data_IF_778741828542
#
_entry.id   IF_778741828542
#
_cell.length_a   1.000
_cell.length_b   1.000
_cell.length_c   1.000
_cell.angle_alpha   90.00
_cell.angle_beta   90.00
_cell.angle_gamma   90.00
#
_symmetry.space_group_name_H-M   'P 1'
#
loop_
_entity.id
_entity.type
_entity.pdbx_description
1 polymer ?
#
# COMPACT_ATOMS: atom_id res chain seq x y z
N UNK A 1 58.38 25.06 -60.59
CA UNK A 1 57.19 24.66 -60.05
C UNK A 1 56.82 23.33 -60.38
N UNK A 2 57.65 22.67 -61.39
CA UNK A 2 56.75 20.97 -61.45
C UNK A 2 58.12 20.57 -60.45
N UNK A 3 58.83 20.46 -60.07
CA UNK A 3 59.33 19.86 -59.19
C UNK A 3 59.25 19.70 -58.08
N UNK A 4 58.78 20.29 -56.85
CA UNK A 4 58.11 20.40 -55.70
C UNK A 4 56.92 19.46 -55.45
N UNK A 5 55.87 18.97 -56.25
CA UNK A 5 54.65 18.51 -56.48
C UNK A 5 54.80 16.97 -56.58
N UNK A 6 55.94 16.80 -56.99
CA UNK A 6 56.59 14.87 -57.67
C UNK A 6 57.26 14.68 -56.12
N UNK A 7 57.63 15.53 -55.47
CA UNK A 7 58.20 14.91 -54.22
C UNK A 7 56.96 14.67 -53.06
N UNK A 8 55.74 15.48 -52.46
CA UNK A 8 55.44 15.49 -52.00
C UNK A 8 54.17 14.06 -52.18
N UNK A 9 54.21 14.30 -53.29
CA UNK A 9 53.19 12.81 -54.19
C UNK A 9 54.05 11.30 -53.41
N UNK A 10 54.99 11.46 -53.73
CA UNK A 10 55.97 10.31 -52.96
C UNK A 10 56.01 10.35 -52.08
N UNK A 11 56.27 11.07 -50.85
CA UNK A 11 56.28 10.72 -49.43
C UNK A 11 54.47 10.64 -48.76
N UNK A 12 53.78 11.29 -49.64
CA UNK A 12 52.62 10.50 -48.94
C UNK A 12 51.61 9.28 -49.75
N UNK A 13 52.07 8.46 -50.79
CA UNK A 13 51.95 7.38 -51.25
C UNK A 13 53.72 6.56 -49.87
N UNK A 14 53.89 6.32 -49.32
CA UNK A 14 55.08 5.87 -48.43
C UNK A 14 54.46 5.72 -47.38
N UNK A 15 53.67 6.71 -46.94
CA UNK A 15 52.92 6.83 -45.63
C UNK A 15 51.55 6.47 -45.44
N UNK A 16 50.91 6.23 -46.82
CA UNK A 16 49.88 5.01 -46.88
C UNK A 16 50.02 4.06 -47.00
N UNK A 17 51.66 3.30 -47.18
CA UNK A 17 51.23 1.71 -46.92
C UNK A 17 51.90 1.11 -45.95
N UNK A 18 52.14 1.87 -44.69
CA UNK A 18 52.38 1.64 -43.49
C UNK A 18 51.76 1.46 -42.40
N UNK A 19 50.53 1.76 -42.67
CA UNK A 19 49.11 1.59 -41.97
C UNK A 19 48.38 0.51 -42.54
N UNK A 20 48.75 -0.46 -43.76
CA UNK A 20 47.93 -1.90 -43.45
C UNK A 20 48.72 -2.95 -43.01
N UNK A 21 49.70 -2.93 -42.07
CA UNK A 21 49.92 -4.23 -41.85
C UNK A 21 50.03 -4.12 -40.89
N UNK A 22 49.09 -5.01 -40.24
CA UNK A 22 48.55 -6.38 -39.51
C UNK A 22 47.82 -6.15 -38.22
N UNK A 23 46.86 -6.44 -38.19
CA UNK A 23 45.98 -7.28 -37.17
C UNK A 23 45.56 -8.13 -38.06
N UNK A 24 46.65 -8.90 -37.24
CA UNK A 24 46.38 -10.49 -37.07
C UNK A 24 45.49 -10.84 -35.59
N UNK A 25 44.19 -11.01 -36.06
CA UNK A 25 43.34 -11.17 -34.76
C UNK A 25 43.93 -13.13 -35.04
N UNK A 26 44.09 -12.96 -32.99
CA UNK A 26 44.83 -14.49 -32.87
C UNK A 26 42.97 -15.21 -33.61
N UNK A 27 43.99 -17.04 -33.97
CA UNK A 27 42.49 -17.67 -34.37
C UNK A 27 41.79 -17.66 -32.80
N UNK A 28 40.34 -17.63 -33.35
CA UNK A 28 39.15 -17.72 -31.95
C UNK A 28 39.69 -19.31 -32.52
N UNK A 29 39.80 -19.82 -30.99
CA UNK A 29 40.02 -21.23 -30.82
C UNK A 29 38.15 -21.22 -31.04
N UNK A 30 37.69 -22.25 -31.39
CA UNK A 30 36.19 -22.54 -31.59
C UNK A 30 35.85 -23.45 -30.23
N UNK A 31 36.47 -23.27 -29.52
CA UNK A 31 35.64 -24.19 -28.25
C UNK A 31 34.26 -23.35 -28.37
N UNK A 32 33.25 -24.78 -28.45
CA UNK A 32 31.64 -24.39 -27.77
C UNK A 32 31.74 -23.68 -26.78
N UNK A 33 31.61 -22.11 -27.26
CA UNK A 33 30.30 -21.41 -26.25
C UNK A 33 29.31 -22.14 -25.96
N UNK A 34 29.11 -22.97 -25.49
CA UNK A 34 27.70 -23.68 -24.42
C UNK A 34 27.24 -22.43 -23.57
N UNK A 35 26.18 -22.05 -24.15
CA UNK A 35 25.86 -20.91 -23.25
C UNK A 35 25.13 -21.59 -21.93
N UNK A 36 26.13 -21.13 -21.24
CA UNK A 36 26.11 -21.30 -19.78
C UNK A 36 24.87 -20.53 -19.48
N UNK A 37 23.37 -21.20 -19.58
CA UNK A 37 22.17 -20.49 -19.14
C UNK A 37 22.46 -20.40 -17.77
N UNK A 38 22.73 -18.90 -17.07
CA UNK A 38 22.57 -18.57 -16.44
C UNK A 38 21.13 -18.71 -15.32
N UNK A 39 20.88 -19.79 -15.29
CA UNK A 39 19.31 -20.33 -14.38
C UNK A 39 19.02 -19.24 -13.33
N UNK A 40 19.95 -18.98 -12.80
CA UNK A 40 20.32 -17.39 -11.76
C UNK A 40 19.57 -16.42 -12.26
N UNK A 41 19.98 -15.89 -12.79
CA UNK A 41 19.74 -14.42 -14.12
C UNK A 41 18.23 -14.68 -14.48
N UNK A 42 17.95 -16.05 -14.71
CA UNK A 42 16.39 -16.23 -15.66
C UNK A 42 15.39 -16.00 -14.17
N UNK A 43 15.62 -16.69 -13.75
CA UNK A 43 14.75 -16.68 -12.10
C UNK A 43 14.65 -15.23 -11.47
N UNK A 44 15.99 -14.52 -11.53
CA UNK A 44 15.84 -13.00 -11.18
C UNK A 44 14.95 -12.24 -12.37
N UNK A 45 15.42 -12.82 -13.51
CA UNK A 45 14.09 -11.88 -14.44
C UNK A 45 12.80 -12.00 -14.34
N UNK A 46 12.65 -13.44 -14.22
CA UNK A 46 11.23 -13.76 -14.20
C UNK A 46 10.74 -13.31 -13.16
N UNK A 47 11.04 -13.20 -11.81
CA UNK A 47 10.82 -12.67 -10.18
C UNK A 47 10.30 -11.59 -10.68
N UNK A 48 11.76 -10.45 -11.20
CA UNK A 48 11.11 -8.62 -11.37
C UNK A 48 9.77 -8.77 -11.86
N UNK A 49 9.60 -9.46 -13.44
CA UNK A 49 8.81 -9.27 -14.24
C UNK A 49 7.54 -9.25 -13.16
N UNK A 50 7.40 -10.40 -12.36
CA UNK A 50 6.16 -10.69 -11.74
C UNK A 50 5.91 -9.37 -10.58
N UNK A 51 7.22 -9.04 -9.91
CA UNK A 51 6.85 -7.63 -9.24
C UNK A 51 6.40 -6.59 -9.85
N UNK A 52 6.97 -6.37 -11.22
CA UNK A 52 6.54 -5.44 -12.09
C UNK A 52 4.88 -5.37 -12.20
N UNK A 53 4.53 -5.99 -12.55
CA UNK A 53 3.17 -6.98 -13.00
C UNK A 53 2.43 -6.48 -11.96
N UNK A 54 2.42 -7.38 -10.49
CA UNK A 54 2.29 -7.04 -9.31
C UNK A 54 1.62 -5.30 -8.95
N UNK A 55 2.71 -4.93 -8.69
CA UNK A 55 2.82 -3.42 -8.78
C UNK A 55 2.17 -2.58 -9.62
N UNK A 56 2.30 -2.75 -10.94
CA UNK A 56 0.83 -2.75 -12.23
C UNK A 56 -0.41 -2.64 -11.67
N UNK A 57 -0.97 -3.88 -11.41
CA UNK A 57 -1.95 -4.49 -10.36
C UNK A 57 -2.54 -4.01 -9.29
N UNK A 58 -2.13 -3.54 -8.40
CA UNK A 58 -2.39 -2.83 -7.14
C UNK A 58 -2.46 -1.05 -7.39
N UNK A 59 -2.26 -0.92 -8.92
CA UNK A 59 -1.77 0.15 -8.93
C UNK A 59 -3.40 0.32 -9.92
N UNK A 60 -3.89 -0.56 -11.14
CA UNK A 60 -5.02 -0.62 -11.34
C UNK A 60 -5.99 -0.72 -10.26
N UNK A 61 -5.72 -1.81 -9.51
CA UNK A 61 -6.77 -2.11 -8.17
C UNK A 61 -7.21 -0.94 -7.43
N UNK A 62 -6.18 -0.14 -7.40
CA UNK A 62 -6.45 1.67 -6.50
C UNK A 62 -7.27 2.45 -7.34
N UNK A 63 -7.03 2.43 -8.93
CA UNK A 63 -7.94 3.18 -9.40
C UNK A 63 -9.44 2.92 -9.85
N UNK A 64 -9.62 1.41 -9.03
CA UNK A 64 -10.90 0.67 -9.66
C UNK A 64 -10.53 -0.36 -11.00
N UNK A 65 -9.86 -0.03 -11.44
CA UNK A 65 -9.74 -0.44 -12.83
C UNK A 65 -9.65 -2.20 -12.93
N UNK A 66 -10.52 -3.18 -12.65
CA UNK A 66 -10.24 -4.23 -11.53
C UNK A 66 -10.12 -5.23 -12.52
N UNK A 67 -10.46 -5.36 -14.08
CA UNK A 67 -10.29 -5.72 -15.54
C UNK A 67 -8.98 -6.07 -15.54
N UNK A 68 -8.37 -4.96 -15.57
CA UNK A 68 -6.85 -4.44 -16.13
C UNK A 68 -5.72 -4.88 -15.15
N UNK A 69 -6.42 -4.75 -13.71
CA UNK A 69 -5.42 -5.53 -12.54
C UNK A 69 -5.61 -6.81 -12.57
N UNK A 70 -6.70 -8.01 -12.43
CA UNK A 70 -6.63 -8.89 -12.83
C UNK A 70 -5.92 -9.83 -14.25
N UNK A 71 -5.73 -8.58 -15.20
CA UNK A 71 -4.88 -9.14 -16.52
C UNK A 71 -3.14 -9.06 -16.11
N UNK A 72 -3.15 -7.70 -15.27
CA UNK A 72 -1.50 -7.94 -14.70
C UNK A 72 -1.34 -8.74 -13.60
N UNK A 73 -2.21 -9.40 -12.75
CA UNK A 73 -1.76 -10.30 -11.76
C UNK A 73 -1.68 -11.48 -13.03
N UNK A 74 -2.46 -12.25 -13.56
CA UNK A 74 -2.73 -13.35 -14.59
C UNK A 74 -0.78 -13.17 -15.29
N UNK A 75 -0.10 -12.08 -15.90
CA UNK A 75 0.49 -11.83 -16.60
C UNK A 75 2.31 -12.34 -15.17
N UNK A 76 1.75 -11.59 -14.06
CA UNK A 76 2.87 -11.73 -12.84
C UNK A 76 2.93 -13.26 -12.63
N UNK A 77 1.44 -13.97 -12.41
CA UNK A 77 1.71 -15.44 -12.33
C UNK A 77 2.02 -16.36 -13.57
N UNK A 78 2.13 -15.64 -14.68
CA UNK A 78 2.54 -16.79 -15.54
C UNK A 78 4.84 -16.50 -15.43
N UNK A 79 4.74 -15.03 -15.09
CA UNK A 79 6.32 -14.88 -15.11
C UNK A 79 6.68 -15.83 -14.09
N UNK A 80 6.06 -15.80 -12.66
CA UNK A 80 7.00 -16.65 -11.36
C UNK A 80 4.91 -16.93 -10.42
N UNK A 81 4.90 -18.38 -10.81
CA UNK A 81 4.20 -18.93 -10.06
C UNK A 81 4.03 -19.19 -8.65
N UNK A 82 5.33 -18.90 -8.34
CA UNK A 82 5.92 -18.59 -6.53
C UNK A 82 5.54 -17.45 -6.36
N UNK A 83 5.50 -16.42 -7.17
CA UNK A 83 5.49 -15.12 -6.23
C UNK A 83 4.19 -14.57 -5.64
N UNK A 84 4.27 -15.01 -4.25
CA UNK A 84 3.04 -14.80 -3.26
C UNK A 84 2.44 -13.22 -3.30
N UNK A 85 3.15 -11.91 -3.80
CA UNK A 85 2.11 -10.59 -3.38
C UNK A 85 1.34 -10.89 -4.66
N UNK A 86 1.72 -11.65 -5.91
CA UNK A 86 0.27 -11.73 -6.83
C UNK A 86 -0.63 -12.28 -6.68
N UNK A 87 -0.64 -13.60 -5.62
CA UNK A 87 -2.19 -13.99 -5.28
C UNK A 87 -2.35 -13.00 -4.47
N UNK A 88 -1.93 -12.39 -3.08
CA UNK A 88 -2.22 -11.45 -2.54
C UNK A 88 -3.34 -9.73 -3.28
N UNK A 89 -2.72 -9.66 -4.23
CA UNK A 89 -3.46 -8.53 -4.94
C UNK A 89 -4.28 -9.07 -6.09
N UNK A 90 -4.30 -10.46 -6.22
CA UNK A 90 -5.64 -11.11 -6.80
C UNK A 90 -6.65 -11.59 -5.64
N UNK A 91 -6.72 -11.70 -4.48
CA UNK A 91 -7.37 -11.64 -3.22
C UNK A 91 -8.28 -10.98 -3.49
N UNK A 92 -7.20 -9.36 -3.38
CA UNK A 92 -7.92 -7.77 -3.30
C UNK A 92 -8.73 -7.86 -4.16
N UNK A 93 -8.02 -8.13 -5.74
CA UNK A 93 -9.01 -7.72 -6.42
C UNK A 93 -10.57 -8.63 -6.77
N UNK A 94 -10.64 -9.57 -6.53
CA UNK A 94 -12.13 -10.38 -6.41
C UNK A 94 -12.74 -10.23 -5.25
N UNK A 95 -11.88 -9.82 -4.13
CA UNK A 95 -12.76 -8.92 -2.93
C UNK A 95 -13.56 -7.76 -3.29
N UNK A 96 -12.92 -6.97 -4.11
CA UNK A 96 -13.53 -5.66 -4.51
C UNK A 96 -15.24 -6.35 -5.82
N UNK A 97 -14.32 -7.40 -6.60
CA UNK A 97 -15.24 -7.95 -7.25
C UNK A 97 -17.07 -9.20 -6.84
N UNK A 98 -16.73 -8.94 -5.25
CA UNK A 98 -17.59 -9.76 -4.53
C UNK A 98 -17.68 -10.80 -4.49
N UNK A 99 -17.00 -11.69 -5.07
CA UNK A 99 -16.19 -12.83 -5.45
C UNK A 99 -15.51 -13.67 -4.48
N UNK A 100 -16.37 -13.54 -3.04
CA UNK A 100 -15.52 -13.85 -1.53
C UNK A 100 -14.71 -15.38 -1.70
N UNK A 101 -15.67 -16.38 -2.62
CA UNK A 101 -14.68 -17.49 -2.50
C UNK A 101 -13.41 -17.53 -3.55
N UNK A 102 -13.44 -16.69 -4.57
CA UNK A 102 -12.22 -16.85 -5.29
C UNK A 102 -11.06 -15.73 -4.41
N UNK A 103 -11.50 -14.62 -3.94
CA UNK A 103 -10.69 -13.75 -3.07
C UNK A 103 -10.18 -14.75 -1.88
N UNK A 104 -10.75 -15.15 -1.43
CA UNK A 104 -9.91 -16.21 0.36
C UNK A 104 -9.28 -17.45 -0.41
N UNK A 105 -9.27 -17.77 -1.63
CA UNK A 105 -8.63 -19.12 -2.24
C UNK A 105 -7.46 -18.41 -2.66
N UNK A 106 -7.44 -17.08 -3.29
CA UNK A 106 -6.23 -16.30 -3.82
C UNK A 106 -5.33 -16.02 -2.17
N UNK A 107 -5.84 -15.63 -1.28
CA UNK A 107 -4.85 -15.07 -0.15
C UNK A 107 -4.42 -16.49 0.65
N UNK A 108 -5.20 -17.36 0.84
CA UNK A 108 -4.73 -18.57 1.00
C UNK A 108 -3.30 -19.41 0.13
N UNK A 109 -3.73 -18.81 -1.07
CA UNK A 109 -2.63 -19.61 -2.03
C UNK A 109 -0.88 -18.53 -1.77
N UNK A 110 -1.87 -17.16 -1.31
CA UNK A 110 -0.83 -16.09 -1.01
C UNK A 110 0.18 -16.67 0.44
N UNK A 111 -0.75 -17.23 1.26
CA UNK A 111 -0.38 -17.31 2.67
C UNK A 111 0.59 -18.55 2.64
N UNK A 112 0.53 -19.96 1.59
CA UNK A 112 1.43 -20.82 1.80
C UNK A 112 2.80 -20.69 1.10
N UNK A 113 2.74 -19.30 0.06
CA UNK A 113 4.00 -19.11 -0.72
C UNK A 113 4.81 -18.54 0.65
N UNK A 114 4.33 -17.84 1.49
CA UNK A 114 4.86 -16.76 2.12
C UNK A 114 3.96 -16.87 3.56
N UNK A 115 3.94 -17.21 4.68
CA UNK A 115 3.05 -17.42 5.78
C UNK A 115 3.53 -16.21 6.69
N UNK A 116 4.67 -15.81 6.56
CA UNK A 116 5.01 -14.50 7.34
C UNK A 116 4.80 -13.23 6.68
N UNK A 117 4.46 -13.31 5.47
CA UNK A 117 4.43 -11.89 4.87
C UNK A 117 3.06 -11.12 5.50
N UNK A 118 4.03 -9.58 6.07
CA UNK A 118 2.79 -8.77 6.75
C UNK A 118 1.48 -8.24 5.86
N UNK A 119 2.01 -7.68 4.67
CA UNK A 119 1.18 -7.26 3.42
C UNK A 119 0.16 -7.88 3.06
N UNK A 120 0.23 -9.70 2.83
CA UNK A 120 -0.97 -10.68 2.73
C UNK A 120 -1.77 -10.90 3.83
N UNK A 121 -0.77 -10.99 5.19
CA UNK A 121 -1.67 -11.14 6.47
C UNK A 121 -2.69 -10.05 6.61
N UNK A 122 -2.24 -8.54 6.57
CA UNK A 122 -3.03 -7.34 6.76
C UNK A 122 -4.02 -7.15 5.71
N UNK A 123 -3.52 -7.68 4.65
CA UNK A 123 -5.14 -7.63 3.55
C UNK A 123 -6.04 -9.13 3.80
N UNK A 124 -5.64 -10.18 4.23
CA UNK A 124 -6.18 -11.00 4.22
C UNK A 124 -7.37 -10.67 5.50
N UNK A 125 -6.41 -10.47 6.43
CA UNK A 125 -7.28 -10.12 7.79
C UNK A 125 -8.36 -8.86 7.64
N UNK A 126 -8.00 -7.99 6.84
CA UNK A 126 -9.41 -7.00 6.62
C UNK A 126 -10.35 -7.45 5.63
N UNK A 127 -10.25 -8.46 4.86
CA UNK A 127 -11.23 -9.09 4.23
C UNK A 127 -12.18 -9.86 5.23
N UNK A 128 -11.29 -10.63 6.18
CA UNK A 128 -12.23 -11.56 6.56
C UNK A 128 -13.08 -11.16 8.00
N UNK A 129 -12.17 -9.42 8.58
CA UNK A 129 -13.00 -8.69 9.42
C UNK A 129 -14.04 -8.15 8.13
N UNK A 130 -14.25 -7.87 6.94
CA UNK A 130 -15.52 -7.38 6.55
C UNK A 130 -16.51 -7.93 6.35
N UNK A 131 -16.22 -9.88 5.81
CA UNK A 131 -17.00 -10.87 6.63
C UNK A 131 -17.20 -11.40 7.34
N UNK A 132 -17.32 -10.23 8.70
CA UNK A 132 -17.85 -11.03 10.09
C UNK A 132 -17.29 -11.74 10.50
N UNK A 133 -15.87 -12.49 10.14
CA UNK A 133 -14.82 -13.26 10.84
C UNK A 133 -13.82 -12.52 11.59
N UNK A 134 -14.18 -12.01 12.40
CA UNK A 134 -13.38 -10.73 13.44
C UNK A 134 -12.20 -11.62 14.25
N UNK A 135 -12.46 -12.64 15.10
CA UNK A 135 -10.84 -13.45 15.28
C UNK A 135 -10.33 -13.89 14.60
N UNK A 136 -10.91 -14.19 13.57
CA UNK A 136 -9.96 -14.59 12.09
C UNK A 136 -9.51 -13.51 11.47
N UNK A 137 -9.52 -12.72 11.41
CA UNK A 137 -9.15 -11.37 10.64
C UNK A 137 -8.14 -10.71 11.63
N UNK A 138 -8.21 -10.80 13.17
CA UNK A 138 -7.85 -10.19 14.52
C UNK A 138 -5.97 -10.89 14.14
N UNK A 139 -6.44 -12.68 14.07
CA UNK A 139 -5.64 -13.41 14.30
C UNK A 139 -4.41 -13.33 13.25
N UNK A 140 -4.97 -12.47 11.79
CA UNK A 140 -3.92 -12.45 10.68
C UNK A 140 -3.43 -11.06 10.96
N UNK A 141 -3.94 -9.80 11.51
CA UNK A 141 -3.53 -8.82 11.68
C UNK A 141 -1.97 -8.57 12.32
N UNK A 142 -2.48 -9.54 13.87
CA UNK A 142 -1.28 -10.42 14.58
C UNK A 142 -0.30 -10.56 14.01
N UNK A 143 -0.55 -11.33 13.44
CA UNK A 143 0.53 -12.33 12.49
C UNK A 143 1.47 -11.44 11.21
N UNK A 144 0.67 -10.26 10.79
CA UNK A 144 1.69 -9.16 10.21
C UNK A 144 2.41 -8.50 11.42
N UNK A 145 2.22 -8.08 12.45
CA UNK A 145 2.73 -7.21 13.59
C UNK A 145 4.11 -8.10 13.50
N UNK A 146 3.83 -9.21 14.02
CA UNK A 146 5.18 -10.26 14.54
C UNK A 146 6.62 -9.90 13.84
N UNK A 147 6.31 -10.00 12.35
CA UNK A 147 7.19 -9.61 11.62
C UNK A 147 7.96 -8.69 11.96
N UNK A 148 9.27 -8.52 12.34
CA UNK A 148 9.81 -6.98 12.79
C UNK A 148 10.48 -5.77 11.73
N UNK A 149 10.66 -6.77 10.40
CA UNK A 149 10.72 -5.78 9.31
C UNK A 149 9.45 -5.11 8.75
N UNK A 150 8.49 -5.50 9.44
CA UNK A 150 7.41 -5.03 8.65
C UNK A 150 6.99 -3.37 9.38
N UNK A 151 7.17 -2.57 8.15
CA UNK A 151 6.96 -1.17 7.90
C UNK A 151 6.03 -0.31 8.09
N UNK A 152 4.47 -0.81 8.51
CA UNK A 152 3.53 -0.44 8.59
C UNK A 152 2.67 -0.92 10.06
N UNK A 153 2.97 -1.76 10.77
CA UNK A 153 2.41 -2.08 12.21
C UNK A 153 1.35 -1.22 12.87
N UNK A 154 1.40 -0.09 12.32
CA UNK A 154 0.43 0.76 13.14
C UNK A 154 -0.78 0.99 12.46
N UNK A 155 -1.03 0.93 10.79
CA UNK A 155 -2.08 0.18 10.04
C UNK A 155 -2.76 -0.98 10.42
N UNK A 156 -1.60 -2.06 10.87
CA UNK A 156 -2.28 -3.51 11.14
C UNK A 156 -2.83 -3.64 12.65
N UNK A 157 -2.43 -3.01 13.52
CA UNK A 157 -2.78 -2.76 14.85
C UNK A 157 -4.32 -1.79 14.66
N UNK A 158 -4.21 -0.98 13.79
CA UNK A 158 -5.36 -0.26 14.06
C UNK A 158 -6.33 -1.11 13.20
N UNK A 159 -6.33 -1.80 12.27
CA UNK A 159 -7.35 -2.24 11.32
C UNK A 159 -7.85 -3.31 12.54
N UNK A 160 -6.75 -4.38 12.87
CA UNK A 160 -7.44 -5.09 14.73
C UNK A 160 -8.33 -4.15 15.01
N UNK A 161 -7.92 -3.29 15.81
CA UNK A 161 -8.74 -2.02 16.59
C UNK A 161 -10.24 -2.25 16.22
N UNK A 162 -10.78 -1.72 14.79
CA UNK A 162 -11.79 -1.55 14.46
C UNK A 162 -12.12 -2.97 14.13
N UNK A 163 -11.71 -3.99 14.13
CA UNK A 163 -12.23 -5.44 14.29
C UNK A 163 -12.67 -5.80 15.25
N UNK A 164 -11.84 -5.79 16.64
CA UNK A 164 -12.56 -5.86 17.85
C UNK A 164 -13.58 -5.21 18.36
N UNK A 165 -13.77 -3.90 17.67
CA UNK A 165 -14.82 -2.76 17.94
C UNK A 165 -16.28 -3.27 17.37
N UNK A 166 -16.11 -3.89 15.75
CA UNK A 166 -17.04 -4.52 15.25
C UNK A 166 -17.60 -5.77 15.88
N UNK A 167 -16.93 -6.41 16.74
CA UNK A 167 -17.35 -7.86 17.49
C UNK A 167 -17.54 -7.27 18.72
N UNK A 168 -17.91 -5.93 19.19
CA UNK A 168 -18.39 -5.12 20.46
C UNK A 168 -17.25 -5.67 21.58
N UNK A 169 -16.01 -5.93 21.83
CA UNK A 169 -15.13 -6.12 22.00
C UNK A 169 -14.45 -4.70 22.28
N UNK A 170 -14.73 -3.63 23.16
CA UNK A 170 -14.43 -2.40 23.22
C UNK A 170 -12.71 -2.16 23.66
N UNK A 171 -12.70 -3.01 24.87
CA UNK A 171 -11.76 -3.02 25.82
C UNK A 171 -10.34 -3.43 24.74
N UNK A 172 -10.37 -4.67 23.94
CA UNK A 172 -9.91 -4.96 23.42
C UNK A 172 -9.20 -3.92 21.68
N UNK A 173 -10.44 -3.54 21.11
CA UNK A 173 -10.64 -2.49 20.30
C UNK A 173 -9.49 -0.75 20.87
N UNK A 174 -9.88 -0.76 21.90
CA UNK A 174 -8.78 0.17 22.70
C UNK A 174 -7.45 0.28 22.79
N UNK A 175 -7.10 -0.99 23.29
CA UNK A 175 -5.65 -1.73 23.44
C UNK A 175 -5.45 -1.57 21.90
N UNK A 176 -5.54 -2.17 20.82
CA UNK A 176 -4.66 -2.11 19.45
C UNK A 176 -4.69 -0.42 19.03
N UNK A 177 -5.57 0.00 19.28
CA UNK A 177 -5.79 1.06 18.72
C UNK A 177 -4.83 2.44 19.00
N UNK A 178 -4.45 2.12 21.00
CA UNK A 178 -3.26 3.00 21.55
C UNK A 178 -2.18 2.16 21.34
N UNK A 179 -1.81 0.39 20.71
CA UNK A 179 -0.92 -0.15 20.19
C UNK A 179 -0.17 1.07 18.79
N UNK A 180 -1.72 1.18 17.99
CA UNK A 180 -0.91 1.61 16.03
C UNK A 180 -0.29 3.05 16.44
N UNK A 181 -1.01 4.01 17.95
CA UNK A 181 -0.52 4.87 18.17
C UNK A 181 0.97 4.86 18.75
N UNK A 182 1.36 3.75 19.32
CA UNK A 182 2.84 3.48 19.94
C UNK A 182 3.97 3.66 18.84
N UNK A 183 3.03 2.78 17.82
CA UNK A 183 4.13 2.88 16.63
C UNK A 183 3.93 4.15 15.66
N UNK A 184 2.87 4.50 15.21
CA UNK A 184 2.91 5.74 14.75
C UNK A 184 1.63 7.10 15.45
N UNK A 185 2.23 7.92 16.09
CA UNK A 185 1.19 8.79 17.29
C UNK A 185 0.25 9.65 16.19
N UNK A 186 0.21 9.82 15.13
CA UNK A 186 -0.59 10.55 14.01
C UNK A 186 -1.20 9.38 13.56
N UNK A 187 -1.43 8.39 13.91
CA UNK A 187 -2.18 7.26 13.18
C UNK A 187 -3.90 7.22 12.99
N UNK A 188 -4.39 8.79 11.99
CA UNK A 188 -5.50 9.07 11.91
C UNK A 188 -6.73 7.83 12.44
N UNK A 189 -7.06 6.84 12.44
CA UNK A 189 -8.12 5.69 12.39
C UNK A 189 -7.89 5.55 13.48
N UNK A 190 -7.07 5.28 14.31
CA UNK A 190 -6.86 4.94 15.49
C UNK A 190 -7.16 6.63 16.66
N UNK A 191 -6.93 7.51 15.99
CA UNK A 191 -7.26 8.45 16.49
C UNK A 191 -8.84 8.69 16.46
N UNK A 192 -9.27 8.63 15.41
CA UNK A 192 -10.72 8.94 15.43
C UNK A 192 -11.75 7.70 16.17
N UNK A 193 -11.12 6.65 15.81
CA UNK A 193 -11.69 5.47 16.94
C UNK A 193 -11.58 5.89 18.33
N UNK A 194 -10.72 6.21 19.00
CA UNK A 194 -10.26 6.56 20.06
C UNK A 194 -11.25 7.72 20.82
N UNK A 195 -11.11 8.60 19.74
CA UNK A 195 -12.02 10.04 20.06
C UNK A 195 -13.78 10.03 20.75
N UNK A 196 -14.23 8.80 18.85
CA UNK A 196 -15.21 8.34 19.32
C UNK A 196 -15.83 7.43 20.56
N UNK A 197 -15.08 6.80 20.44
CA UNK A 197 -15.23 6.21 21.53
C UNK A 197 -15.09 6.23 23.02
N UNK A 198 -14.19 7.62 23.07
CA UNK A 198 -13.94 8.43 24.65
C UNK A 198 -15.72 9.49 24.44
N UNK A 199 -15.88 9.42 23.39
CA UNK A 199 -17.13 10.16 23.40
C UNK A 199 -18.56 9.52 23.84
N UNK A 200 -18.26 8.24 23.49
CA UNK A 200 -19.61 7.36 23.62
C UNK A 200 -19.52 7.19 25.33
N UNK A 201 -18.30 7.41 26.00
CA UNK A 201 -18.02 6.71 27.09
C UNK A 201 -18.43 8.33 28.42
N UNK A 202 -18.60 9.35 27.55
CA UNK A 202 -19.14 11.09 28.20
C UNK A 202 -17.35 11.23 28.42
N UNK A 203 -16.31 10.75 28.14
CA UNK A 203 -15.03 11.25 28.23
C UNK A 203 -15.06 12.14 27.15
N UNK A 204 -15.75 13.29 27.68
CA UNK A 204 -14.96 14.19 26.22
C UNK A 204 -13.76 15.31 26.22
N UNK A 205 -13.68 15.40 27.60
CA UNK A 205 -11.77 15.85 27.80
C UNK A 205 -10.95 15.05 26.58
N UNK A 206 -11.07 13.71 27.01
CA UNK A 206 -10.27 12.85 25.95
C UNK A 206 -10.73 12.93 24.81
N UNK A 207 -11.80 13.09 24.57
CA UNK A 207 -11.99 13.22 22.55
C UNK A 207 -11.63 13.94 22.27
N UNK A 208 -11.67 15.15 23.17
CA UNK A 208 -11.09 16.28 22.29
C UNK A 208 -9.73 16.21 22.60
N UNK A 209 -9.14 15.90 22.93
CA UNK A 209 -7.82 15.65 22.90
C UNK A 209 -7.16 14.69 21.55
N UNK A 210 -8.22 13.70 21.13
CA UNK A 210 -7.70 12.81 20.37
C UNK A 210 -7.91 13.76 18.96
N UNK A 211 -9.13 14.37 18.80
CA UNK A 211 -9.69 15.14 17.63
C UNK A 211 -8.59 15.94 16.99
N UNK A 212 -7.97 16.65 18.31
CA UNK A 212 -6.39 17.63 18.34
C UNK A 212 -5.50 17.09 17.56
N UNK A 213 -5.39 15.83 18.07
CA UNK A 213 -4.26 15.07 17.86
C UNK A 213 -4.53 14.55 16.28
N UNK A 214 -5.22 14.32 15.79
CA UNK A 214 -6.04 13.78 14.71
C UNK A 214 -5.84 14.83 13.58
N UNK A 215 -6.22 16.41 13.90
CA UNK A 215 -6.52 17.57 12.94
C UNK A 215 -4.90 17.59 12.52
N UNK A 216 -3.77 17.69 13.26
CA UNK A 216 -2.51 17.45 12.93
C UNK A 216 -2.03 16.61 11.86
N UNK A 217 -2.60 15.22 11.88
CA UNK A 217 -2.14 14.36 11.04
C UNK A 217 -2.71 14.25 9.84
N UNK A 218 -4.14 14.59 9.78
CA UNK A 218 -4.65 13.85 8.36
C UNK A 218 -6.10 15.34 8.17
N UNK A 219 -6.49 15.61 7.21
CA UNK A 219 -7.39 16.31 6.49
C UNK A 219 -8.58 15.75 7.46
N UNK A 220 -10.01 16.91 8.26
CA UNK A 220 -10.75 15.54 8.86
C UNK A 220 -12.54 15.81 7.44
N UNK A 221 -12.74 14.48 7.26
CA UNK A 221 -14.11 14.12 7.04
C UNK A 221 -14.88 14.50 7.41
N UNK A 222 -16.27 14.49 7.09
CA UNK A 222 -17.69 14.84 7.47
C UNK A 222 -17.93 14.01 9.04
N UNK A 223 -17.39 13.09 9.13
CA UNK A 223 -17.74 12.13 10.23
C UNK A 223 -16.87 12.45 11.72
N UNK A 224 -16.01 12.97 11.01
CA UNK A 224 -14.65 13.54 11.89
C UNK A 224 -14.80 14.90 12.60
N UNK A 225 -15.37 16.10 11.49
CA UNK A 225 -15.94 17.26 11.92
C UNK A 225 -17.00 16.99 12.70
N UNK A 226 -18.02 15.92 12.08
CA UNK A 226 -19.20 15.68 13.64
C UNK A 226 -19.12 15.50 14.22
N UNK A 227 -17.90 14.30 14.69
CA UNK A 227 -17.84 14.15 16.08
C UNK A 227 -17.08 15.20 16.06
N UNK A 228 -16.26 16.41 16.48
CA UNK A 228 -15.64 17.62 16.95
C UNK A 228 -17.01 18.56 17.12
N UNK A 229 -17.85 18.65 16.32
CA UNK A 229 -19.22 19.84 16.78
C UNK A 229 -19.85 18.82 18.05
N UNK A 230 -20.07 17.28 18.08
CA UNK A 230 -20.27 17.18 19.04
C UNK A 230 -19.53 17.02 20.52
N UNK A 231 -18.74 16.75 20.39
CA UNK A 231 -17.78 17.01 22.08
C UNK A 231 -17.49 18.13 22.38
N UNK A 232 -17.11 19.62 21.42
CA UNK A 232 -17.35 21.12 21.64
C UNK A 232 -18.36 21.31 22.18
N UNK A 233 -19.49 20.93 21.34
CA UNK A 233 -21.18 21.21 22.37
C UNK A 233 -21.31 20.46 23.88
N UNK A 234 -20.76 19.37 23.81
CA UNK A 234 -20.77 18.58 25.25
C UNK A 234 -19.65 19.19 26.13
N UNK A 235 -18.28 20.23 25.81
CA UNK A 235 -17.98 20.93 26.27
C UNK A 235 -18.17 22.36 27.09
N UNK A 236 -19.56 22.89 26.34
CA UNK A 236 -19.84 23.92 26.56
C UNK A 236 -18.57 24.99 25.38
N UNK A 237 -18.14 24.80 24.74
CA UNK A 237 -16.93 25.70 23.66
C UNK A 237 -18.10 26.05 22.65
N UNK A 238 -18.20 26.77 22.42
CA UNK A 238 -19.58 27.49 21.27
C UNK A 238 -18.43 28.19 20.11
N UNK A 239 -17.60 28.61 20.80
CA UNK A 239 -16.34 28.81 19.71
C UNK A 239 -15.86 27.94 18.83
N UNK A 240 -15.35 27.04 19.37
CA UNK A 240 -14.97 25.59 18.56
C UNK A 240 -16.27 25.07 17.90
N UNK A 241 -17.48 24.87 18.36
CA UNK A 241 -18.59 24.16 17.95
C UNK A 241 -18.57 25.02 16.71
N UNK A 242 -19.01 25.98 16.65
CA UNK A 242 -19.48 27.31 15.67
C UNK A 242 -18.02 26.64 14.32
N UNK A 243 -16.83 27.22 14.50
CA UNK A 243 -15.82 26.54 13.75
C UNK A 243 -15.87 25.58 13.43
N UNK A 244 -16.05 24.33 13.71
CA UNK A 244 -15.97 23.04 13.12
C UNK A 244 -17.86 23.00 12.06
N UNK A 245 -18.62 23.38 12.62
CA UNK A 245 -19.99 23.39 12.34
C UNK A 245 -19.50 24.29 10.82
N UNK A 246 -19.05 25.13 10.71
CA UNK A 246 -18.87 26.17 9.52
C UNK A 246 -18.18 25.20 8.36
N UNK A 247 -16.96 24.60 9.24
CA UNK A 247 -16.25 23.90 8.26
C UNK A 247 -17.21 22.32 7.67
N UNK A 248 -18.24 21.99 7.85
CA UNK A 248 -18.59 20.69 7.87
C UNK A 248 -19.51 21.02 6.53
N UNK A 249 -20.30 22.19 7.07
CA UNK A 249 -21.41 22.88 5.71
C UNK A 249 -20.66 23.01 4.92
N UNK A 250 -19.47 24.09 4.88
CA UNK A 250 -18.71 24.04 3.60
C UNK A 250 -17.84 23.36 2.81
N UNK A 251 -17.19 22.61 3.71
CA UNK A 251 -16.55 21.46 3.32
C UNK A 251 -17.87 20.12 2.50
N UNK A 252 -18.38 19.56 3.25
CA UNK A 252 -19.32 18.61 3.29
C UNK A 252 -20.84 18.64 3.38
N UNK A 253 -21.32 19.60 2.32
CA UNK A 253 -22.61 20.58 1.95
C UNK A 253 -24.06 19.33 2.11
N UNK A 254 -23.20 18.32 1.26
CA UNK A 254 -24.48 16.91 0.84
C UNK A 254 -24.28 15.85 2.08
N UNK A 255 -23.71 16.09 2.80
CA UNK A 255 -23.26 15.12 4.21
C UNK A 255 -24.43 14.66 4.84
N UNK A 256 -25.03 13.51 5.23
CA UNK A 256 -25.64 12.76 6.32
C UNK A 256 -25.13 13.72 7.51
N UNK A 257 -24.05 14.11 7.90
CA UNK A 257 -23.75 14.83 9.18
C UNK A 257 -23.64 16.39 9.55
N UNK A 258 -24.31 16.70 7.74
CA UNK A 258 -24.16 18.35 7.73
C UNK A 258 -25.61 18.56 7.95
N UNK A 259 -26.64 17.55 7.36
CA UNK A 259 -28.09 17.45 7.50
C UNK A 259 -28.27 16.83 9.00
N UNK A 260 -27.62 16.58 9.28
CA UNK A 260 -27.40 16.06 10.93
C UNK A 260 -27.62 17.77 12.17
N UNK A 261 -26.51 18.69 11.64
CA UNK A 261 -26.22 19.50 12.48
C UNK A 261 -27.49 20.87 11.57
N UNK A 262 -27.67 20.58 10.64
CA UNK A 262 -29.18 21.27 10.62
C UNK A 262 -30.57 21.19 11.34
N UNK A 263 -30.60 19.96 10.98
CA UNK A 263 -31.58 19.37 11.84
C UNK A 263 -31.75 19.58 13.24
N UNK A 264 -30.35 19.84 13.83
CA UNK A 264 -30.38 20.03 15.37
C UNK A 264 -29.96 18.64 16.35
N UNK A 265 -29.66 17.48 15.53
CA UNK A 265 -29.80 16.40 16.34
C UNK A 265 -28.55 15.78 16.11
N UNK A 266 -27.87 16.04 17.59
CA UNK A 266 -26.84 15.56 18.55
C UNK A 266 -26.22 14.43 18.77
N UNK A 267 -27.74 13.72 18.72
CA UNK A 267 -27.42 11.96 19.79
C UNK A 267 -26.46 11.07 18.81
#
# INVERSE_FOLDING_TARGET
MRTVIGEVLRVICVAALIVLAGCETPPVNEGEIQPTVNTTGSDSDARNRARIHTELAAGYFSLGNLGVALEEVNIARQADSSYAPAYGVAGLVFAALKDDRRAEEQFRQALRLSPADPDINNNFGSFLCQRRREDEGIRHFLAAVSNPLYKTPDRSYANAGVCARRKGNLAEAAAHFQRALQYQPGQALALYHLADMAYAANNFAAAQSYLQRFARSAPANAEVLWLAVRVERRLGNSVNESSYSQQLRKNFPDSAEAAALESGRFE
#
